data_IF_718299869271
#
_entry.id   IF_718299869271
#
_cell.length_a   1.000
_cell.length_b   1.000
_cell.length_c   1.000
_cell.angle_alpha   90.00
_cell.angle_beta   90.00
_cell.angle_gamma   90.00
#
_symmetry.space_group_name_H-M   'P 1'
#
loop_
_entity.id
_entity.type
_entity.pdbx_description
1 polymer ?
#
# COMPACT_ATOMS: atom_id res chain seq x y z
N UNK A 1 1.03 29.05 20.73
CA UNK A 1 -0.01 28.37 21.19
C UNK A 1 -0.21 27.17 19.77
N UNK A 2 0.00 27.82 19.07
CA UNK A 2 0.05 26.39 17.75
C UNK A 2 0.39 24.94 17.89
N UNK A 3 1.81 24.98 18.50
CA UNK A 3 2.86 24.06 18.77
C UNK A 3 1.96 23.26 19.62
N UNK A 4 1.49 23.97 20.71
CA UNK A 4 0.61 22.62 21.95
C UNK A 4 -0.96 22.64 21.50
N UNK A 5 -1.24 22.89 20.59
CA UNK A 5 -2.99 22.43 19.58
C UNK A 5 -2.15 21.21 18.80
N UNK A 6 -1.23 21.58 17.91
CA UNK A 6 -0.63 20.44 16.91
C UNK A 6 -0.72 19.34 17.95
N UNK A 7 -0.14 19.17 19.39
CA UNK A 7 0.47 17.55 19.81
C UNK A 7 -0.89 17.31 20.96
N UNK A 8 -1.53 18.56 21.57
CA UNK A 8 -2.65 17.57 22.70
C UNK A 8 -4.03 18.12 22.74
N UNK A 9 -4.48 18.71 21.41
CA UNK A 9 -5.76 19.18 21.33
C UNK A 9 -6.72 18.10 20.62
N UNK A 10 -8.18 17.72 20.84
CA UNK A 10 -8.91 17.46 20.66
C UNK A 10 -9.33 17.85 18.85
N UNK A 11 -9.16 17.09 17.94
CA UNK A 11 -9.01 17.15 16.61
C UNK A 11 -9.76 18.06 15.59
N UNK A 12 -11.03 18.36 16.15
CA UNK A 12 -12.37 19.46 16.11
C UNK A 12 -12.21 20.44 16.42
N UNK A 13 -11.16 21.10 17.88
CA UNK A 13 -10.31 22.00 18.04
C UNK A 13 -9.68 22.43 17.09
N UNK A 14 -8.76 21.93 16.95
CA UNK A 14 -7.71 21.78 15.90
C UNK A 14 -7.76 22.19 14.73
N UNK A 15 -8.97 21.32 14.14
CA UNK A 15 -9.18 21.63 12.63
C UNK A 15 -10.42 22.91 12.40
N UNK A 16 -11.02 23.66 13.32
CA UNK A 16 -11.63 24.60 13.49
C UNK A 16 -10.17 25.48 13.61
N UNK A 17 -9.23 25.65 14.24
CA UNK A 17 -8.57 26.72 14.87
C UNK A 17 -7.85 27.21 12.99
N UNK A 18 -7.44 25.60 11.97
CA UNK A 18 -6.33 25.59 11.40
C UNK A 18 -7.07 26.20 10.10
N UNK A 19 -8.61 25.83 10.04
CA UNK A 19 -9.39 26.31 8.76
C UNK A 19 -9.63 28.12 8.97
N UNK A 20 -9.76 28.39 10.07
CA UNK A 20 -9.80 30.10 10.61
C UNK A 20 -8.96 30.86 10.31
N UNK A 21 -7.68 30.15 10.27
CA UNK A 21 -6.78 30.69 10.37
C UNK A 21 -6.00 31.11 9.17
N UNK A 22 -5.35 32.56 8.68
CA UNK A 22 -5.23 32.83 7.32
C UNK A 22 -4.47 32.26 6.99
N UNK A 23 -4.48 31.97 5.40
CA UNK A 23 -3.28 31.22 4.73
C UNK A 23 -2.10 31.66 4.43
N UNK A 24 -2.03 32.83 4.87
CA UNK A 24 -0.55 34.24 4.74
C UNK A 24 0.16 33.41 6.23
N UNK A 25 -0.47 33.58 7.20
CA UNK A 25 0.10 33.16 8.25
C UNK A 25 0.87 31.15 8.45
N UNK A 26 0.51 30.24 7.72
CA UNK A 26 1.17 29.63 7.53
C UNK A 26 2.53 29.87 6.76
N UNK A 27 2.67 30.58 5.91
CA UNK A 27 3.64 31.07 5.10
C UNK A 27 5.05 31.59 6.18
N UNK A 28 4.53 32.20 7.28
CA UNK A 28 5.42 33.11 7.71
C UNK A 28 5.61 31.92 9.00
N UNK A 29 5.64 30.36 8.85
CA UNK A 29 5.89 30.02 10.20
C UNK A 29 7.21 29.33 10.01
N UNK A 30 7.79 28.39 11.23
CA UNK A 30 8.69 27.94 11.08
C UNK A 30 8.49 26.47 9.84
N UNK A 31 9.15 25.85 8.89
CA UNK A 31 8.87 24.93 8.44
C UNK A 31 8.57 23.72 8.71
N UNK A 32 8.88 23.59 9.97
CA UNK A 32 9.26 21.98 10.66
C UNK A 32 7.30 22.42 11.41
N UNK A 33 7.26 23.16 11.88
CA UNK A 33 5.60 23.83 12.41
C UNK A 33 5.25 23.22 11.52
N UNK A 34 4.85 24.06 10.19
CA UNK A 34 3.85 24.16 9.32
C UNK A 34 3.66 22.51 8.63
N UNK A 35 4.83 22.01 8.06
CA UNK A 35 5.24 20.43 8.63
C UNK A 35 4.33 19.50 9.42
N UNK A 36 3.88 19.67 10.30
CA UNK A 36 3.59 19.16 11.45
C UNK A 36 2.26 19.05 11.11
N UNK A 37 1.74 20.52 10.84
CA UNK A 37 0.13 20.82 10.49
C UNK A 37 -0.03 20.47 9.48
N UNK A 38 0.78 20.29 8.37
CA UNK A 38 0.10 19.51 7.32
C UNK A 38 0.16 17.98 7.66
N UNK A 39 0.83 17.47 8.17
CA UNK A 39 0.91 15.63 8.08
C UNK A 39 0.17 15.01 9.42
N UNK A 40 -0.79 16.37 10.17
CA UNK A 40 -1.84 16.40 11.25
C UNK A 40 -3.28 16.38 10.34
N UNK A 41 -2.92 17.37 9.82
CA UNK A 41 -4.59 17.79 8.79
C UNK A 41 -4.83 16.69 8.03
N UNK A 42 -3.84 16.00 6.91
CA UNK A 42 -3.40 14.67 6.32
C UNK A 42 -4.18 13.36 6.74
N UNK A 43 -3.28 13.22 8.20
CA UNK A 43 -3.93 12.41 9.24
C UNK A 43 -5.24 12.40 9.19
N UNK A 44 -5.76 13.42 9.55
CA UNK A 44 -7.45 13.53 9.66
C UNK A 44 -8.34 13.59 8.34
N UNK A 45 -7.74 12.90 7.38
CA UNK A 45 -8.41 12.53 6.29
C UNK A 45 -8.47 14.21 5.06
N UNK A 46 -7.96 15.33 5.51
CA UNK A 46 -8.34 16.49 4.94
C UNK A 46 -7.36 16.90 3.46
N UNK A 47 -6.99 16.06 2.82
CA UNK A 47 -5.66 15.70 1.85
C UNK A 47 -5.86 17.05 1.42
N UNK A 48 -6.97 17.72 0.42
CA UNK A 48 -6.87 18.86 -0.37
C UNK A 48 -6.29 20.01 0.47
N UNK A 49 -6.88 20.07 2.17
CA UNK A 49 -6.04 20.78 2.57
C UNK A 49 -4.70 20.80 3.17
N UNK A 50 -4.43 19.67 3.31
CA UNK A 50 -3.36 19.44 3.64
C UNK A 50 -2.33 20.06 2.08
N UNK A 51 -2.92 19.60 1.20
CA UNK A 51 -2.02 20.20 -0.38
C UNK A 51 -1.89 21.65 -0.27
N UNK A 52 -3.20 22.57 0.06
CA UNK A 52 -3.07 24.10 -0.21
C UNK A 52 -2.31 24.29 0.90
N UNK A 53 -2.02 23.84 1.91
CA UNK A 53 -1.00 24.21 3.32
C UNK A 53 0.62 24.43 3.12
N UNK A 54 0.51 23.07 2.41
CA UNK A 54 1.83 22.75 1.80
C UNK A 54 2.59 23.67 1.28
N UNK A 55 1.48 24.05 0.13
CA UNK A 55 2.20 24.76 -1.02
C UNK A 55 2.04 26.35 -0.90
N UNK A 56 2.01 26.60 0.34
CA UNK A 56 1.96 28.19 0.73
C UNK A 56 3.06 28.83 0.90
N UNK A 57 3.89 27.99 1.08
CA UNK A 57 5.40 28.31 1.10
C UNK A 57 6.38 27.50 0.23
N UNK A 58 7.68 28.30 -0.58
CA UNK A 58 8.19 27.58 -1.42
C UNK A 58 9.15 26.00 0.35
N UNK A 59 8.98 25.13 -0.89
CA UNK A 59 9.82 23.98 -0.19
C UNK A 59 11.52 24.06 -0.02
N UNK A 60 11.80 23.69 1.76
CA UNK A 60 13.20 23.79 1.74
C UNK A 60 13.87 23.27 0.89
N UNK A 61 14.75 23.83 -0.26
CA UNK A 61 15.47 23.49 -1.09
C UNK A 61 15.97 21.68 -0.96
N UNK A 62 15.78 20.69 -1.09
CA UNK A 62 16.48 19.39 -1.56
C UNK A 62 15.66 18.52 0.15
N UNK A 63 14.80 18.90 0.40
CA UNK A 63 14.37 18.48 1.71
C UNK A 63 13.11 16.85 1.56
N UNK A 64 14.11 15.63 1.48
CA UNK A 64 13.42 14.42 1.12
C UNK A 64 12.19 14.55 2.10
N UNK A 65 12.07 14.83 3.76
CA UNK A 65 10.69 14.84 4.14
C UNK A 65 9.69 15.40 3.39
N UNK A 66 9.84 16.70 2.84
CA UNK A 66 8.93 17.19 2.38
C UNK A 66 8.43 16.93 1.16
N UNK A 67 9.13 16.12 0.07
CA UNK A 67 8.88 15.47 -1.01
C UNK A 67 8.01 13.62 -0.45
N UNK A 68 8.41 13.48 0.48
CA UNK A 68 7.45 12.33 1.36
C UNK A 68 6.45 12.74 1.21
N UNK A 69 6.00 13.83 1.84
CA UNK A 69 4.59 13.89 2.52
C UNK A 69 4.11 15.12 1.45
N UNK A 70 4.57 14.83 0.14
CA UNK A 70 3.62 15.82 -1.21
C UNK A 70 3.04 14.82 -1.56
N UNK A 71 4.45 13.80 -1.67
CA UNK A 71 3.84 11.78 -2.54
C UNK A 71 2.78 11.32 -1.72
N UNK A 72 2.43 11.14 -0.18
CA UNK A 72 1.43 10.87 0.92
C UNK A 72 0.16 11.82 0.52
N UNK A 73 0.65 12.99 0.46
CA UNK A 73 -0.78 13.96 -0.29
C UNK A 73 -1.42 13.80 -1.89
N UNK A 74 -0.53 13.57 -2.65
CA UNK A 74 -1.12 12.88 -3.74
C UNK A 74 -1.72 11.39 -4.05
N UNK A 75 -0.89 10.33 -2.90
CA UNK A 75 -1.84 9.53 -2.99
C UNK A 75 -3.41 9.80 -2.16
N UNK A 76 -3.37 10.17 -1.33
CA UNK A 76 -4.70 10.48 -0.09
C UNK A 76 -5.35 11.07 -1.21
N UNK A 77 -5.28 12.05 -2.14
CA UNK A 77 -6.08 12.85 -3.22
C UNK A 77 -6.19 11.98 -4.78
N UNK A 78 -5.94 10.72 -4.28
CA UNK A 78 -6.18 9.55 -5.70
C UNK A 78 -5.45 9.78 -6.78
N UNK A 79 -4.54 10.31 -6.68
CA UNK A 79 -3.29 10.51 -7.65
C UNK A 79 -1.68 10.21 -7.92
N UNK A 80 -2.08 8.95 -7.67
CA UNK A 80 -0.85 7.86 -7.42
C UNK A 80 0.19 8.15 -8.40
N UNK A 81 -0.53 8.41 -9.70
CA UNK A 81 0.86 8.42 -10.37
C UNK A 81 1.70 10.05 -10.53
N UNK A 82 1.26 10.99 -9.87
CA UNK A 82 1.95 11.74 -9.16
C UNK A 82 3.51 11.33 -8.54
N UNK A 83 2.87 10.14 -7.68
CA UNK A 83 4.27 9.90 -6.47
C UNK A 83 5.13 9.82 -6.78
N UNK A 84 5.31 9.03 -8.15
CA UNK A 84 6.95 9.05 -8.34
C UNK A 84 7.71 9.88 -8.61
N UNK A 85 7.26 10.86 -9.74
CA UNK A 85 7.45 12.22 -9.60
C UNK A 85 8.02 13.07 -8.74
N UNK A 86 7.15 12.91 -7.63
CA UNK A 86 7.73 13.71 -5.82
C UNK A 86 8.72 13.07 -5.72
N UNK A 87 8.97 11.77 -5.40
CA UNK A 87 10.01 10.99 -4.99
C UNK A 87 11.18 10.18 -5.65
N UNK A 88 11.08 11.21 -7.02
CA UNK A 88 12.41 10.00 -7.76
C UNK A 88 13.75 10.75 -6.85
N UNK A 89 14.56 9.79 -7.10
CA UNK A 89 15.98 9.11 -6.34
C UNK A 89 15.79 9.76 -5.17
N UNK A 90 14.78 8.80 -4.62
CA UNK A 90 14.69 9.05 -2.89
C UNK A 90 14.84 7.90 -2.79
N UNK A 91 16.18 6.43 -2.33
CA UNK A 91 16.29 5.37 -2.32
C UNK A 91 15.30 5.55 -0.19
N UNK A 92 14.69 5.43 0.39
CA UNK A 92 14.45 5.18 1.57
C UNK A 92 13.16 3.96 1.16
N UNK A 93 13.06 3.53 2.96
CA UNK A 93 11.51 2.34 3.15
C UNK A 93 10.79 2.95 3.13
N UNK A 94 10.18 4.19 3.07
CA UNK A 94 9.04 5.34 3.39
C UNK A 94 8.45 5.53 1.92
N UNK A 95 9.91 5.90 1.01
CA UNK A 95 9.57 5.76 -0.51
C UNK A 95 9.41 4.60 -1.19
N UNK A 96 9.61 3.25 -0.58
CA UNK A 96 9.24 2.50 -1.63
C UNK A 96 7.59 1.68 -0.88
N UNK A 97 7.86 2.01 0.52
CA UNK A 97 5.97 2.29 0.90
C UNK A 97 5.14 2.71 -0.20
N UNK A 98 5.80 4.03 -0.41
CA UNK A 98 4.57 5.08 -1.29
C UNK A 98 5.08 4.60 -2.85
N UNK A 99 5.65 3.95 -3.11
CA UNK A 99 5.59 3.12 -4.78
C UNK A 99 4.44 2.07 -4.31
N UNK A 100 5.03 1.57 -3.61
CA UNK A 100 3.95 -0.29 -3.50
C UNK A 100 2.83 0.27 -3.73
N UNK A 101 2.16 1.49 -2.57
CA UNK A 101 0.54 1.91 -2.36
C UNK A 101 0.65 2.35 -3.94
N UNK A 102 1.60 3.34 -4.47
CA UNK A 102 0.73 4.06 -6.08
C UNK A 102 0.53 3.13 -7.13
N UNK A 103 1.57 1.84 -7.33
CA UNK A 103 1.50 1.14 -7.88
C UNK A 103 0.22 0.19 -7.54
N UNK A 104 0.11 0.08 -6.80
CA UNK A 104 -0.91 -0.60 -6.20
C UNK A 104 -2.56 -0.41 -6.64
N UNK A 105 -2.79 1.66 -6.47
CA UNK A 105 -4.02 2.08 -6.62
C UNK A 105 -3.94 2.13 -8.23
N UNK A 106 -3.00 2.37 -9.29
CA UNK A 106 -3.04 1.44 -10.26
C UNK A 106 -3.40 0.83 -10.99
N UNK A 107 -3.62 -0.30 -10.34
CA UNK A 107 -3.38 -1.98 -10.78
C UNK A 107 -2.12 -2.69 -10.90
N UNK A 108 -0.70 -2.18 -10.57
CA UNK A 108 0.24 -2.08 -10.96
C UNK A 108 0.17 -3.62 -9.70
N UNK A 109 -0.22 -4.61 -9.40
CA UNK A 109 0.25 -5.18 -8.38
C UNK A 109 1.72 -5.85 -8.63
N UNK A 110 2.29 -6.14 -10.15
CA UNK A 110 3.64 -7.28 -10.27
C UNK A 110 4.67 -5.61 -10.11
N UNK A 111 4.52 -4.34 -9.94
CA UNK A 111 5.41 -3.67 -9.98
C UNK A 111 5.33 -3.52 -8.71
N UNK A 112 4.12 -3.31 -7.37
CA UNK A 112 3.98 -2.89 -6.23
C UNK A 112 4.50 -4.03 -5.31
N UNK A 113 4.56 -5.59 -5.74
CA UNK A 113 5.97 -6.57 -5.44
C UNK A 113 7.15 -6.35 -4.80
N UNK A 114 7.36 -5.70 -6.30
CA UNK A 114 8.81 -5.27 -6.29
C UNK A 114 9.75 -4.58 -5.39
N UNK A 115 8.25 -3.66 -4.25
CA UNK A 115 8.58 -2.68 -3.36
C UNK A 115 7.90 -3.22 -2.12
N UNK A 116 7.41 -4.66 -2.45
CA UNK A 116 6.88 -4.97 -0.71
C UNK A 116 7.65 -4.90 0.07
N UNK A 117 9.40 -5.16 -0.22
CA UNK A 117 9.86 -5.23 1.34
C UNK A 117 9.49 -3.76 1.99
N UNK A 118 9.13 -2.62 1.53
CA UNK A 118 9.08 -1.49 2.05
C UNK A 118 7.47 -1.37 2.91
N UNK A 119 6.83 -2.27 2.21
CA UNK A 119 5.18 -2.40 2.86
C UNK A 119 5.23 -2.95 4.50
N UNK A 120 4.90 -2.37 5.36
CA UNK A 120 4.79 -2.81 6.68
C UNK A 120 3.41 -3.63 6.80
N UNK A 121 2.66 -3.33 5.84
CA UNK A 121 0.66 -3.95 5.74
C UNK A 121 1.05 -5.04 5.23
N UNK A 122 0.92 -6.53 5.80
CA UNK A 122 1.05 -7.66 5.41
C UNK A 122 -0.03 -7.80 4.63
N UNK A 123 -1.43 -7.39 4.51
CA UNK A 123 -2.47 -7.81 4.04
C UNK A 123 -2.57 -7.14 2.61
N UNK A 124 -1.81 -5.88 2.98
CA UNK A 124 -1.48 -5.08 1.48
C UNK A 124 -0.81 -6.31 0.65
N UNK A 125 0.30 -6.67 1.21
CA UNK A 125 1.09 -7.60 0.54
C UNK A 125 0.84 -8.98 -0.06
N UNK A 126 0.06 -9.86 0.74
CA UNK A 126 -1.22 -10.49 0.48
C UNK A 126 -1.48 -10.61 -0.65
N UNK A 127 -2.55 -8.96 -0.44
CA UNK A 127 -3.03 -9.03 -1.83
C UNK A 127 -2.78 -8.57 -3.08
N UNK A 128 -1.30 -7.77 -2.85
CA UNK A 128 -0.43 -7.52 -4.23
C UNK A 128 -0.01 -8.99 -4.48
N UNK A 129 0.66 -10.07 -3.91
CA UNK A 129 1.20 -11.01 -4.00
C UNK A 129 -0.02 -12.05 -4.86
N UNK A 130 -1.51 -11.97 -4.66
CA UNK A 130 -2.49 -12.63 -5.10
C UNK A 130 -2.92 -12.24 -6.21
N UNK A 131 -3.10 -10.77 -6.72
CA UNK A 131 -3.45 -10.25 -7.52
C UNK A 131 -2.20 -10.27 -8.94
N UNK A 132 -0.86 -10.12 -8.39
CA UNK A 132 -0.08 -10.15 -9.13
C UNK A 132 0.40 -11.66 -9.47
N UNK A 133 -0.04 -12.61 -9.28
CA UNK A 133 -0.37 -14.15 -9.37
C UNK A 133 1.63 -14.36 -9.02
N UNK A 134 1.89 -13.89 -7.70
CA UNK A 134 2.94 -14.01 -7.14
C UNK A 134 2.57 -15.29 -6.12
N UNK A 135 2.60 -16.67 -6.45
CA UNK A 135 2.08 -17.81 -5.60
C UNK A 135 3.68 -17.78 -4.78
N UNK A 136 4.69 -18.13 -5.62
CA UNK A 136 6.22 -18.31 -4.55
C UNK A 136 5.95 -17.09 -3.33
N UNK A 137 5.72 -15.67 -3.22
CA UNK A 137 5.21 -15.13 -2.45
C UNK A 137 4.26 -15.54 -1.41
N UNK A 138 3.51 -16.18 -2.12
CA UNK A 138 2.00 -16.66 -1.07
C UNK A 138 2.13 -17.93 -0.14
N UNK A 139 3.07 -18.86 -1.00
CA UNK A 139 3.61 -19.94 -0.08
C UNK A 139 4.34 -19.34 1.62
N UNK A 140 4.40 -18.50 1.89
CA UNK A 140 4.60 -17.73 3.16
C UNK A 140 3.40 -17.21 3.41
N UNK A 141 2.41 -16.81 2.98
CA UNK A 141 0.79 -16.61 3.82
C UNK A 141 0.95 -16.68 4.82
N UNK A 142 -0.04 -15.85 6.28
CA UNK A 142 -0.69 -16.39 7.19
C UNK A 142 -1.87 -17.16 7.03
N UNK A 143 -2.71 -17.03 5.95
CA UNK A 143 -4.03 -17.78 5.19
C UNK A 143 -3.29 -19.46 4.74
N UNK A 144 -3.82 -20.51 5.69
CA UNK A 144 -3.74 -21.72 4.81
C UNK A 144 -4.14 -21.90 3.94
N UNK A 145 -5.41 -21.28 3.58
CA UNK A 145 -5.82 -21.70 2.40
C UNK A 145 -5.38 -21.04 1.09
N UNK A 146 -5.02 -19.83 1.70
CA UNK A 146 -4.06 -19.38 0.57
C UNK A 146 -2.42 -19.94 -0.20
N UNK A 147 -1.91 -20.91 1.09
CA UNK A 147 -1.02 -21.59 1.32
C UNK A 147 -1.34 -22.38 0.25
N UNK A 148 -2.50 -23.47 0.56
CA UNK A 148 -2.78 -24.76 -0.04
C UNK A 148 -2.50 -24.34 -1.70
N UNK A 149 -3.09 -22.84 -2.12
CA UNK A 149 -3.64 -22.94 -3.67
C UNK A 149 -2.04 -22.63 -3.97
N UNK A 150 -1.47 -22.04 -3.24
CA UNK A 150 0.28 -21.17 -3.59
C UNK A 150 0.81 -22.93 -4.33
N UNK A 151 0.88 -23.64 -3.13
CA UNK A 151 1.83 -24.61 -3.26
C UNK A 151 1.11 -25.69 -4.66
N UNK A 152 -0.38 -25.61 -4.68
CA UNK A 152 -0.49 -26.43 -6.04
C UNK A 152 -0.02 -25.36 -7.16
N UNK A 153 0.15 -24.66 -7.39
CA UNK A 153 0.14 -23.06 -8.46
C UNK A 153 1.80 -23.57 -8.53
N UNK A 154 2.63 -23.41 -7.52
CA UNK A 154 4.14 -23.73 -7.53
C UNK A 154 4.99 -25.51 -8.17
N UNK A 155 3.20 -26.22 -8.05
CA UNK A 155 4.02 -27.18 -8.38
C UNK A 155 4.76 -27.72 -9.86
N UNK A 156 5.93 -28.31 -9.99
CA UNK A 156 6.82 -28.72 -11.47
C UNK A 156 5.65 -29.26 -11.99
N UNK A 157 5.85 -28.82 -13.58
CA UNK A 157 5.65 -29.33 -14.56
C UNK A 157 5.73 -30.91 -14.32
N UNK A 158 5.22 -31.90 -14.52
CA UNK A 158 5.42 -33.48 -14.99
C UNK A 158 6.01 -33.90 -15.91
N UNK A 159 7.17 -34.47 -15.87
CA UNK A 159 8.39 -35.09 -16.51
C UNK A 159 7.67 -36.11 -17.79
N UNK A 160 7.95 -36.33 -19.04
CA UNK A 160 7.85 -37.61 -19.38
C UNK A 160 8.54 -38.67 -18.98
N UNK A 161 9.47 -38.46 -18.00
CA UNK A 161 11.01 -39.66 -17.86
C UNK A 161 10.51 -40.58 -17.35
N UNK A 162 9.96 -40.95 -16.42
CA UNK A 162 8.79 -42.08 -15.89
C UNK A 162 7.83 -42.99 -17.13
N UNK A 163 7.53 -42.60 -18.42
CA UNK A 163 6.90 -43.26 -19.20
C UNK A 163 5.40 -42.17 -18.96
N UNK A 164 4.91 -42.34 -20.44
CA UNK A 164 3.26 -41.70 -20.62
C UNK A 164 2.65 -41.67 -19.42
N UNK A 165 2.62 -43.38 -18.40
CA UNK A 165 1.38 -43.70 -18.18
C UNK A 165 1.44 -42.92 -16.47
N UNK A 166 2.64 -42.59 -16.03
CA UNK A 166 3.20 -42.06 -15.18
C UNK A 166 3.01 -40.38 -15.29
N UNK A 167 3.04 -40.16 -16.47
CA UNK A 167 3.08 -38.69 -16.83
C UNK A 167 1.54 -38.41 -16.44
N UNK A 168 0.53 -39.24 -16.98
CA UNK A 168 -0.29 -38.76 -17.06
C UNK A 168 -1.06 -39.06 -15.79
N UNK A 169 -0.94 -39.57 -14.83
CA UNK A 169 -1.08 -40.17 -13.15
C UNK A 169 -0.67 -38.96 -12.70
N UNK A 170 0.58 -38.42 -12.71
CA UNK A 170 0.63 -37.23 -12.32
C UNK A 170 0.24 -36.01 -12.90
N UNK A 171 -0.16 -35.89 -13.74
CA UNK A 171 -1.21 -34.57 -13.93
C UNK A 171 -2.60 -34.53 -14.15
N UNK A 172 -3.37 -35.31 -13.26
CA UNK A 172 -4.54 -35.83 -13.18
C UNK A 172 -3.98 -35.40 -11.40
N UNK A 173 -3.63 -36.05 -10.78
CA UNK A 173 -3.20 -35.84 -9.37
C UNK A 173 -2.66 -34.28 -8.93
N UNK A 174 -2.49 -33.83 -9.93
CA UNK A 174 -2.03 -32.20 -9.88
C UNK A 174 -3.46 -30.96 -10.13
N UNK A 175 -3.95 -31.81 -11.09
CA UNK A 175 -5.98 -31.17 -11.46
C UNK A 175 -6.21 -31.27 -9.91
N UNK A 176 -6.03 -32.93 -9.98
CA UNK A 176 -7.28 -32.72 -8.72
C UNK A 176 -6.71 -32.03 -7.51
N UNK A 177 -5.56 -32.07 -6.98
CA UNK A 177 -5.07 -31.17 -5.85
C UNK A 177 -4.85 -29.71 -6.41
N UNK A 178 -4.83 -28.72 -7.60
CA UNK A 178 -5.38 -27.76 -7.88
C UNK A 178 -7.03 -27.53 -7.80
N UNK A 179 -7.75 -28.01 -7.80
CA UNK A 179 -9.51 -28.32 -7.85
C UNK A 179 -9.60 -28.36 -6.06
N UNK A 180 -9.01 -28.44 -5.50
CA UNK A 180 -8.93 -29.24 -3.92
C UNK A 180 -8.73 -28.20 -3.84
N UNK A 181 -7.65 -27.32 -3.63
CA UNK A 181 -6.96 -25.78 -3.25
C UNK A 181 -8.33 -24.89 -3.24
N UNK A 182 -8.24 -25.03 -4.60
CA UNK A 182 -9.76 -23.47 -4.91
C UNK A 182 -11.14 -23.65 -4.22
N UNK A 183 -11.41 -25.22 -4.23
CA UNK A 183 -12.44 -25.25 -3.15
C UNK A 183 -12.08 -25.07 -2.03
N UNK A 184 -11.05 -25.31 -1.24
CA UNK A 184 -11.21 -24.81 -0.29
C UNK A 184 -11.19 -23.04 0.42
N UNK A 185 -10.36 -22.89 -0.49
CA UNK A 185 -10.40 -20.92 -0.81
C UNK A 185 -11.51 -20.70 -0.69
N UNK A 186 -12.30 -21.23 -2.24
CA UNK A 186 -13.76 -20.86 -2.38
C UNK A 186 -14.74 -20.75 -0.34
N UNK A 187 -14.43 -22.03 -0.44
CA UNK A 187 -15.07 -22.44 1.20
C UNK A 187 -14.63 -21.38 2.60
N UNK A 188 -13.28 -20.83 2.73
CA UNK A 188 -12.98 -19.93 3.45
C UNK A 188 -13.51 -18.51 2.61
N UNK A 189 -13.80 -18.07 2.02
CA UNK A 189 -14.73 -16.84 1.18
C UNK A 189 -15.95 -16.60 1.29
N UNK A 190 -16.64 -17.92 1.55
CA UNK A 190 -18.29 -17.84 1.38
C UNK A 190 -18.56 -17.25 2.83
N UNK A 191 -18.81 -16.11 2.69
CA UNK A 191 -19.51 -15.07 3.91
C UNK A 191 -20.98 -16.36 4.30
N UNK A 192 -21.15 -16.58 5.23
CA UNK A 192 -22.33 -17.29 5.72
C UNK A 192 -23.30 -16.14 5.24
N UNK A 193 -24.29 -15.82 4.11
CA UNK A 193 -25.23 -15.02 4.27
C UNK A 193 -26.72 -15.92 5.07
N UNK A 194 -26.50 -15.59 6.21
CA UNK A 194 -27.80 -16.37 7.08
C UNK A 194 -28.85 -15.40 6.38
N UNK A 195 -29.82 -15.80 5.87
CA UNK A 195 -31.17 -15.42 5.80
C UNK A 195 -31.69 -14.20 6.77
#
# INVERSE_FOLDING_TARGET
MLHLLVAHAEDLAFLRQTLNEPKANFSMMPADLNRRIVERVLTLGFADLADALLNTAPPPEKDPQYRLLKAEIALARGRPHLVEAEIIGLASPEADTLRARARTALGDYAGAMRYAKGLKDEAAKQKAAWLSRDWQSLLSSGDPSQQKLAQAMTQAAPDKSGGVLSFNRQLIDQSVAARSALSALLASTEISISP
#
